data_IF_878552740243
#
_entry.id   IF_878552740243
#
_cell.length_a   1.000
_cell.length_b   1.000
_cell.length_c   1.000
_cell.angle_alpha   90.00
_cell.angle_beta   90.00
_cell.angle_gamma   90.00
#
_symmetry.space_group_name_H-M   'P 1'
#
loop_
_entity.id
_entity.type
_entity.pdbx_description
1 polymer ?
#
# COMPACT_ATOMS: atom_id res chain seq x y z
N UNK A 1 2.77 -14.91 28.47
CA UNK A 1 3.63 -15.15 28.02
C UNK A 1 4.01 -14.40 26.64
N UNK A 2 3.06 -14.83 25.44
CA UNK A 2 3.37 -13.81 24.08
C UNK A 2 3.76 -12.41 24.03
N UNK A 3 3.15 -11.78 24.63
CA UNK A 3 3.23 -10.18 24.95
C UNK A 3 4.83 -9.75 25.52
N UNK A 4 5.07 -10.94 26.32
CA UNK A 4 6.33 -10.18 26.91
C UNK A 4 7.80 -11.03 25.56
N UNK A 5 7.11 -12.05 25.34
CA UNK A 5 8.40 -12.45 24.01
C UNK A 5 8.30 -11.19 22.60
N UNK A 6 7.23 -10.99 22.41
CA UNK A 6 6.93 -9.89 21.67
C UNK A 6 7.99 -8.39 21.98
N UNK A 7 7.31 -7.95 23.33
CA UNK A 7 7.71 -6.49 23.64
C UNK A 7 9.40 -7.11 23.48
N UNK A 8 9.54 -7.92 24.10
CA UNK A 8 11.09 -8.45 24.49
C UNK A 8 12.56 -8.73 23.10
N UNK A 9 11.54 -9.00 22.42
CA UNK A 9 12.18 -9.47 20.69
C UNK A 9 12.42 -8.04 20.43
N UNK A 10 11.29 -6.96 20.31
CA UNK A 10 11.50 -5.90 19.11
C UNK A 10 12.44 -5.19 19.82
N UNK A 11 12.24 -4.68 21.31
CA UNK A 11 13.47 -4.11 22.14
C UNK A 11 14.78 -4.44 21.90
N UNK A 12 15.35 -6.15 21.52
CA UNK A 12 15.91 -6.55 21.22
C UNK A 12 16.87 -6.31 19.77
N UNK A 13 15.75 -6.58 18.69
CA UNK A 13 15.87 -5.71 17.66
C UNK A 13 16.45 -4.23 17.19
N UNK A 14 15.70 -3.42 18.19
CA UNK A 14 16.08 -1.93 18.29
C UNK A 14 17.39 -1.75 18.99
N UNK A 15 17.66 -2.37 19.81
CA UNK A 15 19.14 -2.38 20.00
C UNK A 15 20.25 -2.98 19.55
N UNK A 16 19.95 -3.98 18.56
CA UNK A 16 21.45 -4.57 17.26
C UNK A 16 21.31 -4.43 16.19
N UNK A 17 20.03 -3.18 15.76
CA UNK A 17 19.97 -2.68 14.37
C UNK A 17 20.57 -1.14 14.33
N UNK A 18 22.04 -1.17 13.13
CA UNK A 18 22.55 0.02 13.20
C UNK A 18 21.19 1.02 13.08
N UNK A 19 22.28 2.26 13.03
CA UNK A 19 21.52 3.17 13.83
C UNK A 19 20.38 4.00 12.53
N UNK A 20 20.89 3.58 10.79
CA UNK A 20 20.35 3.45 9.55
C UNK A 20 18.88 2.98 9.72
N UNK A 21 18.30 2.40 10.54
CA UNK A 21 17.20 1.34 10.94
C UNK A 21 16.20 1.80 11.51
N UNK A 22 16.82 2.65 12.20
CA UNK A 22 15.90 3.12 13.53
C UNK A 22 15.06 3.98 12.73
N UNK A 23 14.60 4.73 11.42
CA UNK A 23 13.29 5.13 11.20
C UNK A 23 12.09 3.96 10.99
N UNK A 24 12.98 3.00 10.53
CA UNK A 24 11.73 1.72 9.55
C UNK A 24 11.49 1.13 10.90
N UNK A 25 12.48 0.69 12.12
CA UNK A 25 11.87 0.64 13.74
C UNK A 25 10.47 1.50 13.79
N UNK A 26 10.88 2.61 13.61
CA UNK A 26 10.12 3.52 14.32
C UNK A 26 8.35 3.78 13.91
N UNK A 27 8.53 3.39 12.46
CA UNK A 27 7.49 3.01 11.56
C UNK A 27 7.01 1.91 11.96
N UNK A 28 7.74 0.86 11.65
CA UNK A 28 6.97 -0.48 12.40
C UNK A 28 6.59 -0.38 13.78
N UNK A 29 6.96 0.21 14.67
CA UNK A 29 6.92 0.65 16.20
C UNK A 29 5.06 1.36 16.01
N UNK A 30 5.23 2.17 15.70
CA UNK A 30 3.39 3.08 15.55
C UNK A 30 3.06 1.98 14.44
N UNK A 31 2.90 1.62 13.61
CA UNK A 31 2.30 0.38 12.92
C UNK A 31 1.63 -0.52 13.47
N UNK A 32 2.60 -1.09 13.93
CA UNK A 32 2.46 -2.77 14.45
C UNK A 32 1.32 -2.57 15.66
N UNK A 33 0.99 -1.13 16.73
CA UNK A 33 -0.10 -1.55 17.56
C UNK A 33 -1.18 -0.93 17.04
N UNK A 34 -1.13 -0.58 15.67
CA UNK A 34 -2.27 0.23 15.25
C UNK A 34 -3.25 -0.86 14.24
N UNK A 35 -2.22 -1.79 14.04
CA UNK A 35 -2.88 -3.62 13.59
C UNK A 35 -3.07 -4.36 15.06
N UNK A 36 -2.34 -3.79 15.73
CA UNK A 36 -2.63 -5.14 17.08
C UNK A 36 -4.50 -4.66 17.59
N UNK A 37 -4.60 -2.98 17.35
CA UNK A 37 -5.71 -2.68 17.88
C UNK A 37 -6.98 -2.32 17.14
N UNK A 38 -6.88 -2.40 15.81
CA UNK A 38 -7.54 -2.74 14.76
C UNK A 38 -8.03 -4.41 15.12
N UNK A 39 -7.18 -5.21 15.38
CA UNK A 39 -7.37 -6.83 15.64
C UNK A 39 -7.50 -7.31 16.87
N UNK A 40 -7.85 -5.78 17.90
CA UNK A 40 -8.44 -6.03 19.19
C UNK A 40 -9.90 -5.90 19.33
N UNK A 41 -10.73 -5.13 18.57
CA UNK A 41 -12.21 -5.24 18.06
C UNK A 41 -12.28 -6.63 16.46
N UNK A 42 -11.69 -6.82 15.74
CA UNK A 42 -11.23 -8.34 15.11
C UNK A 42 -10.85 -9.23 16.16
N UNK A 43 -11.48 -10.20 16.12
CA UNK A 43 -10.65 -11.32 16.63
C UNK A 43 -9.46 -11.44 16.74
N UNK A 44 -8.72 -12.30 17.29
CA UNK A 44 -7.06 -12.79 17.42
C UNK A 44 -6.71 -12.80 16.12
N UNK A 45 -7.49 -13.44 15.44
CA UNK A 45 -7.09 -14.42 13.60
C UNK A 45 -6.81 -12.95 12.74
N UNK A 46 -6.87 -11.92 13.43
CA UNK A 46 -6.65 -10.75 11.63
C UNK A 46 -5.36 -9.87 12.09
N UNK A 47 -4.77 -10.20 13.54
CA UNK A 47 -3.64 -9.78 14.15
C UNK A 47 -2.76 -9.91 13.24
N UNK A 48 -2.62 -11.37 12.75
CA UNK A 48 -1.28 -12.20 12.46
C UNK A 48 -0.90 -11.47 11.03
N UNK A 49 -2.39 -11.76 10.44
CA UNK A 49 -2.05 -11.03 8.51
C UNK A 49 -1.86 -9.61 8.86
N UNK A 50 -2.12 -9.02 9.60
CA UNK A 50 -1.82 -7.36 9.44
C UNK A 50 -0.48 -7.46 10.31
N UNK A 51 0.16 -7.80 11.02
CA UNK A 51 1.43 -8.03 11.32
C UNK A 51 2.45 -8.59 10.40
N UNK A 52 1.97 -9.85 9.57
CA UNK A 52 2.64 -10.10 8.46
C UNK A 52 2.94 -8.97 7.26
N UNK A 53 1.99 -9.12 7.10
CA UNK A 53 1.51 -7.32 5.89
C UNK A 53 2.22 -6.10 6.13
N UNK A 54 3.01 -5.49 7.40
CA UNK A 54 3.26 -4.81 7.94
C UNK A 54 5.04 -5.33 7.75
N UNK A 55 5.53 -6.31 8.06
CA UNK A 55 6.59 -6.75 8.39
C UNK A 55 7.41 -7.59 6.85
N UNK A 56 6.31 -8.05 5.68
CA UNK A 56 6.45 -7.70 3.89
C UNK A 56 7.26 -6.44 3.71
N UNK A 57 6.18 -5.41 4.20
CA UNK A 57 6.76 -3.86 3.83
C UNK A 57 7.90 -3.33 4.40
N UNK A 58 8.36 -3.99 5.72
CA UNK A 58 9.64 -4.17 6.04
C UNK A 58 10.51 -4.43 5.30
N UNK A 59 10.18 -5.69 5.15
CA UNK A 59 11.34 -6.60 4.24
C UNK A 59 11.31 -5.83 2.54
N UNK A 60 10.54 -4.92 2.22
CA UNK A 60 10.62 -4.21 1.00
C UNK A 60 11.43 -2.94 1.09
N UNK A 61 11.06 -2.94 2.29
CA UNK A 61 11.88 -1.49 2.48
C UNK A 61 13.59 -1.42 3.03
N UNK A 62 13.75 -2.85 3.49
CA UNK A 62 15.08 -2.54 3.55
C UNK A 62 15.87 -2.98 2.75
N UNK A 63 15.73 -3.48 1.46
CA UNK A 63 16.44 -3.84 -0.13
C UNK A 63 17.68 -4.13 -0.31
N UNK A 64 18.34 -4.78 1.34
CA UNK A 64 19.73 -5.02 1.73
C UNK A 64 19.83 -6.32 1.51
N UNK A 65 20.94 -6.92 1.63
CA UNK A 65 21.98 -8.61 1.50
C UNK A 65 21.04 -8.97 2.83
N UNK A 66 20.08 -8.93 3.58
CA UNK A 66 19.79 -9.45 4.37
C UNK A 66 19.00 -10.30 4.32
N UNK A 67 17.45 -9.99 3.18
CA UNK A 67 17.02 -10.15 2.75
C UNK A 67 16.60 -11.77 2.96
N UNK A 68 17.84 -12.82 2.80
CA UNK A 68 17.81 -14.32 2.71
C UNK A 68 17.56 -14.66 4.36
N UNK A 69 18.22 -13.67 5.23
CA UNK A 69 18.14 -14.05 6.75
C UNK A 69 16.73 -14.37 7.18
N UNK A 70 16.26 -12.61 6.63
CA UNK A 70 14.73 -12.74 7.28
C UNK A 70 13.81 -13.93 6.40
N UNK A 71 13.90 -14.25 5.17
CA UNK A 71 13.06 -15.26 4.55
C UNK A 71 13.59 -16.38 5.29
N UNK A 72 14.73 -16.93 5.73
CA UNK A 72 14.56 -18.12 6.86
C UNK A 72 14.29 -18.31 7.51
N UNK A 73 14.13 -16.95 8.27
CA UNK A 73 13.30 -16.92 9.70
C UNK A 73 11.27 -16.91 9.24
N UNK A 74 11.43 -16.50 8.43
CA UNK A 74 9.56 -16.54 8.20
C UNK A 74 9.59 -18.04 7.42
N UNK A 75 10.33 -18.51 6.60
CA UNK A 75 9.75 -19.87 5.97
C UNK A 75 9.63 -20.53 7.23
N UNK A 76 10.57 -20.72 8.35
CA UNK A 76 11.01 -21.66 9.22
C UNK A 76 9.95 -21.67 10.59
N UNK A 77 9.21 -20.20 10.41
CA UNK A 77 7.92 -19.81 11.56
C UNK A 77 7.07 -20.72 10.87
N UNK A 78 6.71 -19.90 9.17
CA UNK A 78 5.64 -20.42 8.43
C UNK A 78 5.11 -22.37 8.06
N UNK A 79 6.40 -22.82 8.63
CA UNK A 79 6.82 -24.29 8.19
C UNK A 79 6.39 -24.70 9.39
N UNK A 80 6.95 -24.34 10.67
CA UNK A 80 6.76 -24.90 11.96
C UNK A 80 4.69 -24.32 11.87
N UNK A 81 4.54 -23.18 11.62
CA UNK A 81 3.15 -23.45 12.27
C UNK A 81 1.82 -24.42 10.89
N UNK A 82 2.81 -24.77 9.82
CA UNK A 82 2.29 -26.24 9.44
C UNK A 82 2.47 -27.28 10.37
N UNK A 83 3.23 -27.68 11.08
CA UNK A 83 3.15 -28.77 11.20
C UNK A 83 1.88 -28.82 12.80
N UNK A 84 1.93 -27.46 13.09
CA UNK A 84 0.94 -27.58 14.65
C UNK A 84 -0.50 -27.59 14.02
N UNK A 85 -0.64 -29.14 14.28
CA UNK A 85 -2.16 -29.57 14.66
C UNK A 85 -2.98 -29.13 14.86
N UNK A 86 -3.73 -27.47 14.26
CA UNK A 86 -4.79 -26.89 15.24
C UNK A 86 -5.95 -26.95 13.73
N UNK A 87 -7.22 -27.06 14.48
CA UNK A 87 -8.57 -26.80 13.55
C UNK A 87 -8.83 -25.68 12.78
N UNK A 88 -7.98 -24.45 13.35
CA UNK A 88 -8.97 -23.43 13.36
C UNK A 88 -8.90 -22.72 12.14
N UNK A 89 -10.12 -22.10 11.25
CA UNK A 89 -9.95 -21.41 10.29
C UNK A 89 -8.79 -20.17 10.25
N UNK A 90 -8.29 -19.71 11.45
CA UNK A 90 -7.42 -18.60 11.88
C UNK A 90 -6.15 -19.23 11.52
N UNK A 91 -5.65 -20.79 11.49
CA UNK A 91 -4.18 -21.27 10.94
C UNK A 91 -4.53 -21.58 9.65
N UNK A 92 -5.62 -21.01 9.03
CA UNK A 92 -5.78 -21.37 7.11
C UNK A 92 -5.16 -20.16 6.21
N UNK A 93 -5.63 -19.25 7.30
CA UNK A 93 -5.29 -17.71 7.01
C UNK A 93 -4.23 -17.28 7.12
N UNK A 94 -3.63 -17.56 8.31
CA UNK A 94 -2.26 -17.14 8.55
C UNK A 94 -1.13 -18.14 7.76
N UNK A 95 -1.37 -18.94 7.63
CA UNK A 95 -0.43 -20.16 6.29
C UNK A 95 -0.73 -19.31 5.06
N UNK A 96 -1.71 -19.07 4.11
CA UNK A 96 -1.94 -18.31 3.22
C UNK A 96 -0.95 -17.23 3.29
N UNK A 97 -0.97 -16.27 4.01
CA UNK A 97 -0.49 -14.69 4.56
C UNK A 97 0.93 -15.13 4.79
N UNK A 98 1.54 -16.15 4.84
CA UNK A 98 2.79 -16.51 4.83
C UNK A 98 3.64 -17.19 4.26
N UNK A 99 2.88 -18.00 3.56
CA UNK A 99 3.50 -17.87 2.24
C UNK A 99 3.19 -16.91 0.88
N UNK A 100 2.24 -16.64 0.81
CA UNK A 100 2.41 -14.97 0.51
C UNK A 100 3.61 -14.64 0.66
N UNK A 101 3.85 -14.30 1.71
CA UNK A 101 5.00 -13.08 2.47
C UNK A 101 6.21 -13.84 2.32
N UNK A 102 6.04 -15.14 2.05
CA UNK A 102 7.62 -15.90 1.74
C UNK A 102 7.64 -16.13 0.17
N UNK A 103 6.65 -15.81 -0.34
CA UNK A 103 6.95 -16.33 -2.15
C UNK A 103 6.85 -14.53 -2.21
N UNK A 104 6.61 -13.64 -2.21
CA UNK A 104 7.08 -12.15 -2.43
C UNK A 104 8.38 -11.67 -2.07
N UNK A 105 8.72 -12.37 -0.85
CA UNK A 105 10.50 -12.28 -0.53
C UNK A 105 11.17 -12.92 -1.34
N UNK A 106 10.52 -14.26 -1.74
CA UNK A 106 11.29 -14.97 -2.58
C UNK A 106 11.43 -14.65 -3.95
N UNK A 107 10.60 -13.97 -4.36
CA UNK A 107 10.18 -12.90 -5.65
C UNK A 107 11.20 -11.60 -5.50
N UNK A 108 11.53 -10.82 -4.58
CA UNK A 108 12.32 -9.62 -4.00
C UNK A 108 13.56 -10.39 -4.06
N UNK A 109 13.89 -12.00 -3.34
CA UNK A 109 15.25 -11.89 -3.15
C UNK A 109 16.23 -12.84 -4.76
N UNK A 110 15.20 -13.57 -5.85
CA UNK A 110 15.31 -13.33 -6.96
C UNK A 110 15.45 -12.22 -7.79
N UNK A 111 15.00 -11.09 -8.10
CA UNK A 111 15.24 -10.31 -8.87
C UNK A 111 16.27 -9.29 -7.84
N UNK A 112 16.76 -9.64 -6.66
CA UNK A 112 18.02 -8.52 -6.29
C UNK A 112 19.16 -9.38 -7.00
N UNK A 113 18.97 -11.10 -6.89
CA UNK A 113 20.49 -11.45 -7.37
C UNK A 113 20.28 -11.52 -9.07
N UNK A 114 19.35 -11.23 -9.60
CA UNK A 114 19.23 -11.14 -11.18
C UNK A 114 20.12 -9.59 -11.51
N UNK A 115 19.64 -8.59 -10.69
CA UNK A 115 20.06 -7.29 -10.66
C UNK A 115 20.90 -6.79 -9.55
N UNK A 116 22.27 -7.09 -9.15
CA UNK A 116 23.18 -6.95 -8.14
C UNK A 116 23.42 -5.38 -7.94
N UNK A 117 23.34 -4.46 -9.33
CA UNK A 117 23.06 -2.73 -9.03
C UNK A 117 22.14 -2.31 -8.53
N UNK A 118 20.80 -3.08 -8.46
CA UNK A 118 19.79 -2.76 -7.75
C UNK A 118 18.37 -3.13 -8.88
N UNK A 119 17.51 -3.33 -7.47
CA UNK A 119 16.42 -3.90 -8.79
C UNK A 119 15.64 -3.07 -9.48
N UNK A 120 15.35 -2.27 -9.30
CA UNK A 120 14.90 -0.26 -10.11
C UNK A 120 15.75 -0.06 -11.05
N UNK A 121 16.74 -0.02 -10.91
CA UNK A 121 17.54 -0.06 -12.02
C UNK A 121 18.02 -0.87 -13.24
N UNK A 122 17.97 -2.27 -12.56
CA UNK A 122 17.88 -3.39 -13.61
C UNK A 122 16.63 -3.57 -14.68
N UNK A 123 15.38 -3.36 -13.39
CA UNK A 123 14.21 -3.17 -14.21
C UNK A 123 13.65 -2.43 -15.28
N UNK A 124 14.45 -1.28 -15.10
CA UNK A 124 14.42 0.53 -16.18
C UNK A 124 15.19 -0.24 -17.29
N UNK A 125 16.57 -0.57 -17.39
CA UNK A 125 17.12 -0.96 -18.32
C UNK A 125 16.50 -2.18 -18.72
N UNK A 126 15.86 -3.02 -18.77
CA UNK A 126 15.37 -4.26 -19.29
C UNK A 126 14.16 -3.46 -19.65
N UNK A 127 13.37 -2.37 -19.03
CA UNK A 127 12.23 -2.03 -20.13
C UNK A 127 13.07 -1.42 -20.93
N UNK A 128 13.75 -0.65 -20.93
CA UNK A 128 14.49 0.36 -22.07
C UNK A 128 15.32 -0.39 -23.42
N UNK A 129 15.79 -1.48 -22.98
CA UNK A 129 16.46 -2.32 -23.53
C UNK A 129 14.90 -3.23 -24.21
N UNK A 130 13.94 -3.70 -24.27
CA UNK A 130 13.01 -4.23 -24.84
C UNK A 130 12.43 -2.94 -25.45
N UNK A 131 12.52 -1.27 -25.13
CA UNK A 131 11.53 -0.66 -25.98
C UNK A 131 13.10 -0.25 -26.70
N UNK A 132 14.21 -0.77 -26.97
CA UNK A 132 15.07 -0.18 -28.14
C UNK A 132 15.13 -1.34 -28.95
N UNK A 133 15.07 -2.82 -28.78
CA UNK A 133 14.57 -3.85 -29.50
C UNK A 133 13.32 -3.86 -30.16
N UNK A 134 12.03 -2.98 -30.32
CA UNK A 134 11.52 -3.05 -30.97
C UNK A 134 11.19 -2.57 -32.56
N UNK A 135 10.90 -2.60 -33.39
CA UNK A 135 10.81 -1.86 -34.89
C UNK A 135 9.98 -0.65 -34.57
N UNK A 136 9.29 -0.11 -34.25
CA UNK A 136 8.65 1.28 -33.73
C UNK A 136 9.31 1.60 -32.85
N UNK A 137 10.69 1.59 -31.79
CA UNK A 137 11.31 2.26 -30.99
C UNK A 137 11.32 3.76 -30.89
N UNK A 138 11.67 4.17 -32.01
CA UNK A 138 11.89 5.92 -32.24
C UNK A 138 10.35 6.23 -31.92
N UNK A 139 9.29 5.58 -32.52
CA UNK A 139 7.74 6.60 -32.49
C UNK A 139 7.58 6.35 -30.70
N UNK A 140 7.92 5.58 -30.01
CA UNK A 140 7.87 5.27 -28.92
C UNK A 140 8.68 6.32 -27.77
N UNK A 141 10.04 6.25 -28.36
CA UNK A 141 10.87 7.24 -27.53
C UNK A 141 10.77 8.83 -27.91
N UNK A 142 10.01 9.17 -29.32
CA UNK A 142 9.37 10.47 -29.45
C UNK A 142 8.37 10.97 -28.15
N UNK A 143 7.08 9.78 -28.14
CA UNK A 143 5.90 9.90 -27.87
C UNK A 143 6.72 10.02 -26.40
N UNK A 144 7.40 9.52 -26.11
CA UNK A 144 8.08 9.60 -24.57
C UNK A 144 8.82 10.89 -23.99
N UNK A 145 9.61 11.20 -25.09
CA UNK A 145 9.98 12.88 -25.05
C UNK A 145 8.55 14.01 -25.00
N UNK A 146 7.70 13.58 -26.27
CA UNK A 146 6.92 14.62 -25.44
C UNK A 146 5.89 14.46 -24.43
N UNK A 147 5.96 13.43 -23.94
CA UNK A 147 4.95 12.98 -23.12
C UNK A 147 5.78 14.00 -21.34
N UNK A 148 7.23 14.09 -21.72
CA UNK A 148 8.04 14.57 -20.52
C UNK A 148 8.85 13.76 -20.23
N UNK A 149 8.54 12.06 -19.98
CA UNK A 149 9.23 10.86 -19.98
C UNK A 149 10.24 10.74 -20.12
N UNK A 150 10.81 11.18 -21.53
CA UNK A 150 12.78 11.18 -21.89
C UNK A 150 12.92 12.74 -21.95
N UNK A 151 14.27 13.28 -22.04
CA UNK A 151 14.90 14.29 -22.03
C UNK A 151 16.56 14.40 -22.59
N UNK A 152 16.26 15.46 -23.83
CA UNK A 152 17.65 15.58 -24.59
C UNK A 152 17.98 17.27 -24.35
N UNK A 153 19.21 16.91 -23.79
CA UNK A 153 20.05 18.19 -23.52
C UNK A 153 19.72 19.28 -24.67
N UNK A 154 20.41 18.98 -25.80
CA UNK A 154 19.92 19.67 -26.82
C UNK A 154 18.66 20.17 -27.62
N UNK A 155 17.89 21.10 -27.84
CA UNK A 155 16.77 20.92 -28.56
C UNK A 155 16.79 20.11 -29.62
N UNK A 156 16.04 18.74 -30.18
CA UNK A 156 15.85 18.13 -30.71
C UNK A 156 15.79 19.14 -32.22
N UNK A 157 16.84 18.86 -32.95
CA UNK A 157 16.96 19.45 -34.24
C UNK A 157 15.90 18.34 -35.00
N UNK A 158 15.58 18.93 -36.48
CA UNK A 158 13.86 18.24 -36.65
C UNK A 158 14.42 16.93 -37.39
N UNK A 159 14.60 15.70 -37.03
CA UNK A 159 15.05 14.73 -37.04
C UNK A 159 13.77 14.43 -38.38
N UNK A 160 14.87 14.52 -39.42
CA UNK A 160 14.31 14.62 -40.92
C UNK A 160 12.98 13.54 -41.15
N UNK A 161 11.86 13.98 -40.86
CA UNK A 161 10.37 13.45 -41.09
C UNK A 161 10.66 13.35 -42.94
N UNK A 162 11.09 12.56 -43.15
CA UNK A 162 10.88 11.74 -44.68
C UNK A 162 9.64 10.79 -44.79
N UNK A 163 8.25 11.45 -45.32
CA UNK A 163 7.60 10.55 -45.66
C UNK A 163 6.89 10.43 -44.34
N UNK A 164 6.77 11.12 -43.25
CA UNK A 164 6.06 10.89 -41.72
C UNK A 164 7.13 9.53 -41.32
N UNK A 165 7.92 8.75 -41.29
CA UNK A 165 9.06 8.14 -41.01
C UNK A 165 9.78 8.98 -40.54
N UNK A 166 10.10 9.30 -39.18
CA UNK A 166 11.12 10.30 -37.95
C UNK A 166 12.12 8.73 -38.08
N UNK A 167 13.56 9.59 -38.33
CA UNK A 167 14.78 9.27 -38.59
C UNK A 167 15.54 9.92 -37.52
N UNK A 168 15.51 9.09 -35.88
CA UNK A 168 16.42 9.75 -35.02
C UNK A 168 17.54 9.25 -35.44
N UNK A 169 18.75 10.14 -35.36
CA UNK A 169 19.97 9.89 -35.24
C UNK A 169 20.84 8.82 -34.07
N UNK A 170 21.96 8.27 -34.29
CA UNK A 170 22.21 7.18 -32.99
C UNK A 170 22.51 7.95 -31.80
N UNK A 171 22.80 9.50 -31.58
CA UNK A 171 23.03 9.76 -30.62
C UNK A 171 22.07 10.47 -29.56
N UNK A 172 21.13 11.04 -30.61
CA UNK A 172 19.69 10.99 -29.87
C UNK A 172 19.15 10.22 -29.48
N UNK A 173 18.93 8.89 -29.81
CA UNK A 173 18.09 7.79 -29.70
C UNK A 173 18.95 7.41 -28.69
N UNK A 174 19.89 6.98 -28.48
CA UNK A 174 21.08 7.14 -26.65
C UNK A 174 20.72 7.55 -25.93
N UNK A 175 20.67 9.85 -26.10
CA UNK A 175 20.46 9.82 -24.86
C UNK A 175 19.07 10.08 -24.46
N UNK A 176 17.66 10.16 -25.37
CA UNK A 176 16.49 9.49 -25.00
C UNK A 176 16.22 8.38 -24.46
N UNK A 177 17.28 7.27 -24.63
CA UNK A 177 17.32 6.36 -24.11
C UNK A 177 17.61 6.27 -22.60
N UNK A 178 19.26 6.66 -22.82
CA UNK A 178 19.38 6.82 -21.18
C UNK A 178 18.42 7.42 -20.31
N UNK A 179 18.10 8.66 -20.46
CA UNK A 179 17.45 10.00 -19.72
C UNK A 179 15.88 9.20 -19.50
N UNK A 180 15.35 8.36 -20.41
CA UNK A 180 14.04 7.13 -20.11
C UNK A 180 14.64 6.42 -18.79
N UNK A 181 15.77 5.56 -19.18
CA UNK A 181 16.31 4.57 -18.19
C UNK A 181 16.30 5.27 -16.49
N UNK A 182 16.75 6.89 -16.78
CA UNK A 182 16.84 7.68 -15.40
C UNK A 182 15.10 7.55 -14.69
N UNK A 183 14.26 8.06 -15.45
CA UNK A 183 13.11 8.55 -15.70
C UNK A 183 12.28 7.34 -14.92
N UNK A 184 12.59 6.12 -15.81
CA UNK A 184 11.61 5.26 -15.28
C UNK A 184 12.43 4.59 -13.94
N UNK A 185 13.56 4.63 -13.23
CA UNK A 185 14.51 4.02 -12.38
C UNK A 185 13.76 5.23 -11.28
N UNK A 186 13.44 6.29 -11.34
CA UNK A 186 13.50 7.34 -10.38
C UNK A 186 11.84 7.02 -10.34
N UNK A 187 10.84 6.84 -11.27
CA UNK A 187 9.59 6.63 -11.16
C UNK A 187 9.01 5.04 -10.10
N UNK A 188 9.91 4.24 -10.65
CA UNK A 188 9.46 2.94 -10.26
C UNK A 188 10.51 2.88 -8.82
N UNK A 189 11.43 3.59 -8.45
CA UNK A 189 12.00 3.74 -6.54
C UNK A 189 10.74 4.75 -5.98
N UNK A 190 10.04 5.36 -6.49
CA UNK A 190 8.76 6.23 -5.51
C UNK A 190 7.45 5.54 -5.87
N UNK A 191 6.53 4.66 -7.02
CA UNK A 191 5.76 4.21 -7.06
C UNK A 191 6.05 2.91 -6.38
N UNK A 192 6.98 2.14 -6.78
CA UNK A 192 6.67 0.97 -5.91
C UNK A 192 6.31 0.90 -4.64
N UNK A 193 7.23 1.22 -3.87
CA UNK A 193 6.84 1.00 -2.64
C UNK A 193 5.25 1.15 -2.04
N UNK A 194 5.08 2.55 -3.07
CA UNK A 194 3.26 3.06 -2.68
C UNK A 194 2.49 1.65 -3.22
N UNK A 195 2.60 1.23 -4.41
CA UNK A 195 2.29 0.40 -5.10
C UNK A 195 2.01 -0.69 -4.11
N UNK A 196 3.46 -1.17 -2.92
CA UNK A 196 3.28 -2.46 -2.12
C UNK A 196 2.51 -1.74 -1.03
N UNK A 197 2.24 -0.89 -0.48
CA UNK A 197 1.73 -0.41 0.43
C UNK A 197 0.16 -0.14 -0.11
N UNK A 198 -0.50 0.05 -1.06
CA UNK A 198 -1.49 -0.15 -1.70
C UNK A 198 -2.37 -1.51 -1.04
N UNK A 199 -1.36 -2.62 -2.15
CA UNK A 199 -1.65 -3.93 -2.00
C UNK A 199 -1.58 -4.62 -0.80
N UNK A 200 -0.72 -4.26 0.16
CA UNK A 200 -1.34 -4.13 1.64
C UNK A 200 -2.24 -4.20 2.22
N UNK A 201 -2.45 -2.83 2.10
CA UNK A 201 -3.94 -2.61 2.85
C UNK A 201 -4.87 -3.14 1.73
N UNK A 202 -5.08 -3.39 0.91
CA UNK A 202 -5.90 -4.09 -0.33
C UNK A 202 -6.67 -5.66 0.71
N UNK A 203 -5.01 -5.68 0.77
CA UNK A 203 -5.30 -7.62 1.63
C UNK A 203 -5.67 -7.61 2.40
N UNK A 204 -4.91 -6.52 3.35
CA UNK A 204 -5.85 -7.02 4.87
C UNK A 204 -7.28 -6.41 4.77
N UNK A 205 -8.16 -5.71 3.82
CA UNK A 205 -9.03 -5.48 3.89
C UNK A 205 -10.23 -6.51 3.24
N UNK A 206 -9.27 -6.92 2.40
CA UNK A 206 -10.43 -8.32 1.71
C UNK A 206 -10.10 -9.48 2.62
N UNK A 207 -8.75 -9.81 3.09
CA UNK A 207 -8.29 -11.00 4.46
C UNK A 207 -9.83 -10.53 5.42
N UNK A 208 -9.82 -9.21 5.83
CA UNK A 208 -10.92 -9.21 7.04
C UNK A 208 -12.65 -9.10 6.61
N UNK A 209 -12.48 -8.39 5.27
CA UNK A 209 -14.21 -8.00 4.79
C UNK A 209 -14.68 -9.73 4.68
N UNK A 210 -13.89 -10.79 3.40
CA UNK A 210 -14.69 -11.48 2.79
C UNK A 210 -14.97 -13.16 3.55
N UNK A 211 -14.75 -13.55 4.84
CA UNK A 211 -14.87 -13.87 5.62
C UNK A 211 -15.82 -14.01 6.71
N UNK A 212 -16.29 -12.27 6.72
CA UNK A 212 -17.53 -11.67 7.02
C UNK A 212 -18.89 -11.80 6.07
N UNK A 213 -18.51 -11.39 4.81
CA UNK A 213 -19.54 -11.40 3.30
C UNK A 213 -20.41 -12.91 3.44
N UNK A 214 -19.19 -14.05 3.44
CA UNK A 214 -19.52 -15.50 3.48
C UNK A 214 -20.13 -15.84 4.57
N UNK A 215 -20.17 -15.47 6.04
CA UNK A 215 -20.69 -15.62 6.61
C UNK A 215 -22.11 -15.13 6.69
N UNK A 216 -22.42 -13.75 6.12
CA UNK A 216 -23.64 -12.81 6.18
C UNK A 216 -24.53 -14.32 4.94
N UNK A 217 -23.91 -14.44 4.25
CA UNK A 217 -24.34 -15.29 2.95
C UNK A 217 -25.14 -16.70 2.91
N UNK A 218 -24.27 -17.06 4.46
CA UNK A 218 -25.12 -18.10 4.69
C UNK A 218 -25.84 -18.13 5.90
N UNK A 219 -26.59 -16.75 6.30
CA UNK A 219 -27.54 -16.30 6.99
C UNK A 219 -26.86 -16.24 8.62
N UNK A 220 -25.70 -16.68 8.81
CA UNK A 220 -24.92 -16.04 10.12
C UNK A 220 -24.58 -14.77 10.32
N UNK A 221 -25.15 -14.35 11.51
CA UNK A 221 -24.49 -12.91 12.06
C UNK A 221 -22.78 -12.14 11.63
N UNK A 222 -22.64 -11.54 10.75
CA UNK A 222 -21.63 -10.48 10.42
C UNK A 222 -20.77 -10.49 11.63
N UNK A 223 -19.40 -10.21 11.90
CA UNK A 223 -18.62 -10.22 12.78
C UNK A 223 -18.21 -8.37 12.84
N UNK A 224 -18.11 -8.18 11.41
CA UNK A 224 -18.04 -6.63 11.16
C UNK A 224 -19.35 -5.96 11.10
N UNK A 225 -19.21 -4.43 11.67
CA UNK A 225 -20.74 -3.98 10.74
C UNK A 225 -20.64 -3.98 9.44
N UNK A 226 -22.23 -3.21 8.66
CA UNK A 226 -21.82 -2.81 6.95
C UNK A 226 -21.10 -2.01 6.70
N UNK A 227 -20.35 -2.19 5.94
CA UNK A 227 -19.45 -1.32 5.10
C UNK A 227 -19.67 0.18 5.17
N UNK A 228 -20.66 0.73 4.95
CA UNK A 228 -21.23 2.10 5.18
C UNK A 228 -21.04 2.68 6.54
N UNK A 229 -21.24 1.73 7.76
CA UNK A 229 -20.66 1.82 9.09
C UNK A 229 -19.62 2.23 9.86
N UNK A 230 -18.81 1.75 8.67
CA UNK A 230 -16.84 1.54 8.63
C UNK A 230 -17.20 2.68 9.54
N UNK A 231 -15.75 2.98 11.25
CA UNK A 231 -15.37 4.13 11.52
C UNK A 231 -13.49 3.75 12.01
N UNK A 232 -13.21 4.53 11.81
CA UNK A 232 -12.11 4.26 12.23
C UNK A 232 -12.48 5.07 13.73
N UNK A 233 -11.49 4.41 14.92
CA UNK A 233 -11.40 4.68 16.45
C UNK A 233 -10.50 5.96 16.80
N UNK A 234 -10.67 6.59 17.42
CA UNK A 234 -9.95 7.65 17.40
C UNK A 234 -8.30 7.55 17.44
N UNK A 235 -7.81 6.15 18.14
CA UNK A 235 -7.03 6.03 18.39
C UNK A 235 -6.19 5.90 17.05
N UNK A 236 -6.64 4.72 16.40
CA UNK A 236 -6.11 4.84 14.98
C UNK A 236 -5.89 5.73 14.07
N UNK A 237 -6.92 6.59 14.50
CA UNK A 237 -6.99 7.87 13.92
C UNK A 237 -5.59 9.13 14.23
N UNK A 238 -5.55 8.86 15.57
CA UNK A 238 -3.83 9.47 16.18
C UNK A 238 -2.86 9.02 15.57
N UNK A 239 -2.65 7.70 15.10
CA UNK A 239 -1.41 7.42 14.56
C UNK A 239 -1.35 7.32 13.18
N UNK A 240 -2.70 7.32 12.30
CA UNK A 240 -2.62 7.55 10.87
C UNK A 240 -2.11 9.02 10.81
N UNK A 241 -2.95 10.05 11.87
CA UNK A 241 -1.87 11.16 12.24
C UNK A 241 -0.36 11.46 12.39
N UNK A 242 0.53 10.50 13.15
CA UNK A 242 1.90 9.93 13.72
C UNK A 242 1.95 9.43 11.85
N UNK A 243 1.89 8.55 11.12
CA UNK A 243 2.37 8.26 9.45
C UNK A 243 2.34 9.99 9.14
N UNK A 244 1.31 10.89 8.99
CA UNK A 244 1.67 11.97 7.85
C UNK A 244 2.76 13.20 8.81
N UNK A 245 3.21 12.94 9.86
CA UNK A 245 3.97 13.75 10.71
C UNK A 245 5.35 12.83 10.12
N UNK A 246 5.60 11.62 10.24
CA UNK A 246 6.42 11.14 9.52
C UNK A 246 6.68 11.87 7.57
N UNK A 247 5.48 11.80 7.27
CA UNK A 247 5.73 11.95 5.96
C UNK A 247 6.34 13.47 5.83
N UNK A 248 5.70 14.29 5.90
CA UNK A 248 6.20 16.18 6.98
C UNK A 248 7.24 15.85 7.11
N UNK A 249 8.16 15.41 8.15
CA UNK A 249 9.20 15.16 8.36
C UNK A 249 10.41 14.72 7.32
N UNK A 250 10.12 13.72 6.99
CA UNK A 250 10.76 13.54 5.12
C UNK A 250 10.90 14.69 4.14
N UNK A 251 10.42 15.51 4.29
CA UNK A 251 10.36 16.71 3.32
C UNK A 251 11.03 17.64 4.07
N UNK A 252 11.41 17.85 5.37
CA UNK A 252 12.97 18.40 5.80
C UNK A 252 14.05 17.68 5.97
N UNK A 253 13.87 16.43 5.48
CA UNK A 253 15.25 15.60 6.11
C UNK A 253 16.22 15.12 4.41
N UNK A 254 17.40 15.29 3.72
CA UNK A 254 17.30 14.36 2.86
C UNK A 254 18.16 13.34 3.05
N UNK A 255 17.18 12.17 3.97
CA UNK A 255 17.69 10.92 3.93
C UNK A 255 16.72 9.99 3.29
N UNK A 256 17.33 9.04 2.74
CA UNK A 256 16.73 8.54 1.78
C UNK A 256 15.66 7.39 2.44
N UNK A 257 16.32 6.97 3.50
CA UNK A 257 15.43 5.97 4.60
C UNK A 257 14.16 6.65 4.81
N UNK A 258 14.23 8.05 5.01
CA UNK A 258 13.39 9.05 5.71
C UNK A 258 12.28 9.00 4.63
N UNK A 259 12.48 9.59 3.22
CA UNK A 259 11.54 9.61 2.15
C UNK A 259 11.19 8.41 1.99
N UNK A 260 11.79 7.08 1.74
CA UNK A 260 11.54 5.91 1.33
C UNK A 260 10.07 5.47 2.42
N UNK A 261 10.35 5.82 3.94
CA UNK A 261 9.31 5.68 5.23
C UNK A 261 8.44 6.74 5.38
N UNK A 262 8.57 7.89 4.99
CA UNK A 262 7.37 9.15 4.41
C UNK A 262 6.42 8.71 3.41
N UNK A 263 7.64 8.09 2.23
CA UNK A 263 6.68 8.00 1.05
C UNK A 263 5.30 6.74 1.37
N UNK A 264 5.72 5.75 1.56
CA UNK A 264 4.65 4.21 2.23
C UNK A 264 3.35 4.61 3.47
N UNK A 265 4.33 5.92 4.32
CA UNK A 265 3.26 6.25 5.59
C UNK A 265 2.10 7.27 4.49
N UNK A 266 2.34 7.76 4.13
CA UNK A 266 1.80 8.48 3.10
C UNK A 266 0.57 8.00 2.43
N UNK A 267 1.24 7.09 1.88
CA UNK A 267 0.11 5.77 1.16
C UNK A 267 -0.58 5.40 1.99
N UNK A 268 0.22 4.59 2.88
CA UNK A 268 -0.96 3.52 3.91
C UNK A 268 -2.24 4.86 4.22
N UNK A 269 -1.85 5.91 4.60
CA UNK A 269 -2.51 7.25 5.02
C UNK A 269 -4.01 7.69 4.18
N UNK A 270 -3.21 7.64 2.50
CA UNK A 270 -4.10 7.77 1.80
C UNK A 270 -5.34 6.52 1.54
N UNK A 271 -4.73 5.74 1.10
CA UNK A 271 -5.57 4.49 1.29
C UNK A 271 -6.58 4.10 2.39
N UNK A 272 -6.09 4.60 3.76
CA UNK A 272 -7.36 4.37 4.66
C UNK A 272 -8.16 5.33 4.81
N UNK A 273 -8.24 6.48 4.42
CA UNK A 273 -9.04 7.46 4.35
C UNK A 273 -9.84 7.52 3.16
N UNK A 274 -9.23 7.37 2.11
CA UNK A 274 -9.91 6.55 0.60
C UNK A 274 -10.79 5.56 1.26
N UNK A 275 -10.63 4.23 1.87
CA UNK A 275 -11.75 3.25 2.24
C UNK A 275 -12.84 4.29 3.62
N UNK A 276 -12.49 5.13 4.30
CA UNK A 276 -13.28 5.74 5.42
C UNK A 276 -14.48 6.52 3.56
N UNK A 277 -13.71 7.49 2.57
CA UNK A 277 -14.66 7.99 2.11
C UNK A 277 -15.06 6.96 0.83
N UNK A 278 -15.18 5.90 1.03
CA UNK A 278 -15.97 4.96 0.29
C UNK A 278 -17.54 4.34 0.62
N UNK A 279 -16.97 4.33 2.53
CA UNK A 279 -17.49 4.07 3.47
C UNK A 279 -19.02 5.12 3.30
N UNK A 280 -18.21 6.29 3.69
CA UNK A 280 -19.67 8.03 3.75
C UNK A 280 -20.26 7.80 2.26
N UNK A 281 -19.59 7.33 0.86
CA UNK A 281 -20.41 7.47 -0.10
C UNK A 281 -21.53 6.60 0.43
N UNK A 282 -20.89 4.96 0.46
CA UNK A 282 -22.04 4.41 0.55
C UNK A 282 -23.27 4.09 0.87
N UNK A 283 -23.07 4.78 2.59
CA UNK A 283 -24.25 5.34 3.26
C UNK A 283 -24.68 6.43 3.09
N UNK A 284 -23.81 7.22 2.24
CA UNK A 284 -24.70 8.24 1.83
C UNK A 284 -25.96 8.09 0.51
N UNK A 285 -25.43 7.23 -0.14
CA UNK A 285 -25.86 6.59 -1.37
C UNK A 285 -27.32 5.55 -1.38
N UNK A 286 -26.72 5.23 -0.21
CA UNK A 286 -28.17 4.36 0.86
C UNK A 286 -28.97 5.24 0.88
N UNK A 287 -28.76 6.00 1.28
CA UNK A 287 -30.26 7.19 2.13
C UNK A 287 -30.67 7.96 1.35
N UNK A 288 -29.77 7.94 0.01
CA UNK A 288 -31.21 8.49 -1.52
C UNK A 288 -31.65 7.12 -1.68
N UNK A 289 -31.55 5.92 -1.86
CA UNK A 289 -32.15 4.84 -2.26
C UNK A 289 -31.72 3.95 -3.49
N UNK A 290 -30.61 4.89 -4.17
CA UNK A 290 -29.89 4.63 -5.17
C UNK A 290 -29.78 3.03 -5.63
N UNK A 291 -30.20 2.67 -6.64
CA UNK A 291 -30.03 0.95 -6.87
C UNK A 291 -28.78 0.59 -6.62
N UNK A 292 -28.64 -0.92 -5.88
CA UNK A 292 -27.29 -1.18 -5.63
C UNK A 292 -26.14 -1.39 -6.61
N UNK A 293 -26.53 -1.68 -8.01
CA UNK A 293 -25.98 -2.09 -9.07
C UNK A 293 -25.03 -0.38 -9.67
N UNK A 294 -26.11 0.53 -9.79
CA UNK A 294 -25.22 1.74 -10.18
C UNK A 294 -24.31 2.50 -8.59
N UNK A 295 -25.05 2.22 -7.80
CA UNK A 295 -24.00 2.78 -6.56
C UNK A 295 -22.93 2.22 -6.39
N UNK A 296 -22.18 0.65 -6.86
CA UNK A 296 -21.28 0.21 -7.36
C UNK A 296 -19.88 0.21 -8.31
N UNK A 297 -20.80 0.70 -9.35
CA UNK A 297 -20.26 1.38 -10.42
C UNK A 297 -20.03 2.76 -10.14
N UNK A 298 -20.74 3.48 -9.31
CA UNK A 298 -20.68 4.69 -8.80
C UNK A 298 -19.12 5.10 -8.43
N UNK A 299 -19.00 4.33 -7.27
CA UNK A 299 -17.96 4.22 -6.20
C UNK A 299 -16.81 3.36 -7.12
N UNK A 300 -16.95 2.59 -7.65
CA UNK A 300 -16.15 2.05 -8.74
C UNK A 300 -15.28 2.99 -9.00
N UNK A 301 -15.85 4.04 -10.04
CA UNK A 301 -16.03 5.32 -10.86
C UNK A 301 -14.84 6.66 -9.95
N UNK A 302 -15.57 6.38 -8.75
CA UNK A 302 -15.32 7.34 -7.85
C UNK A 302 -13.38 7.06 -7.38
N UNK A 303 -12.75 5.53 -7.40
CA UNK A 303 -11.94 5.34 -6.95
C UNK A 303 -10.84 5.52 -8.14
N UNK A 304 -11.68 5.41 -9.32
CA UNK A 304 -10.56 5.73 -10.51
C UNK A 304 -10.30 7.00 -10.84
N UNK A 305 -11.66 7.58 -10.36
CA UNK A 305 -11.32 8.88 -11.29
C UNK A 305 -11.50 10.57 -10.19
N UNK A 306 -11.13 10.07 -8.83
CA UNK A 306 -11.50 10.62 -8.08
C UNK A 306 -10.96 10.54 -6.38
N UNK A 307 -9.73 10.12 -6.23
CA UNK A 307 -9.05 9.49 -5.19
C UNK A 307 -8.86 10.05 -4.41
N UNK A 308 -8.56 11.53 -4.77
CA UNK A 308 -8.63 12.55 -4.15
C UNK A 308 -10.08 13.05 -2.93
N UNK A 309 -10.84 13.23 -3.72
CA UNK A 309 -12.11 13.35 -3.04
C UNK A 309 -12.35 12.75 -2.23
N UNK A 310 -12.22 11.44 -2.12
CA UNK A 310 -12.60 10.25 -1.11
C UNK A 310 -11.58 10.12 -0.06
N UNK A 311 -10.61 10.67 -0.40
CA UNK A 311 -9.28 10.99 1.13
C UNK A 311 -10.23 11.87 1.69
N UNK A 312 -10.43 13.34 0.90
CA UNK A 312 -11.25 14.06 1.92
C UNK A 312 -12.49 13.91 2.18
N UNK A 313 -13.24 13.27 2.18
CA UNK A 313 -14.39 13.11 2.13
C UNK A 313 -14.51 12.02 3.08
N UNK A 314 -13.14 10.83 3.55
CA UNK A 314 -13.04 10.16 4.82
C UNK A 314 -12.10 11.18 6.03
N UNK A 315 -11.89 12.35 5.56
CA UNK A 315 -11.45 13.35 6.47
C UNK A 315 -12.24 13.92 7.06
N UNK A 316 -13.39 14.53 6.14
CA UNK A 316 -14.27 15.38 6.63
C UNK A 316 -15.53 14.47 7.37
N UNK A 317 -15.62 13.23 7.11
CA UNK A 317 -16.31 12.23 8.37
C UNK A 317 -15.78 12.32 9.33
N UNK A 318 -14.73 12.01 9.85
CA UNK A 318 -13.84 12.53 11.05
C UNK A 318 -14.17 13.29 11.24
N UNK A 319 -14.34 14.57 11.16
CA UNK A 319 -14.52 16.06 11.91
C UNK A 319 -15.70 16.32 11.77
N UNK A 320 -16.75 16.17 10.74
CA UNK A 320 -17.87 16.52 11.09
C UNK A 320 -18.96 15.19 11.18
N UNK A 321 -18.89 13.93 11.10
CA UNK A 321 -19.57 12.80 11.57
C UNK A 321 -20.50 12.97 10.56
N UNK A 322 -20.30 12.66 9.24
CA UNK A 322 -21.46 13.28 8.25
C UNK A 322 -22.12 11.55 8.37
N UNK A 323 -22.00 10.68 8.78
CA UNK A 323 -23.00 9.32 9.26
C UNK A 323 -24.12 9.41 10.03
N UNK A 324 -24.04 10.27 10.96
CA UNK A 324 -25.05 10.12 12.33
C UNK A 324 -26.28 9.94 11.33
N UNK A 325 -27.34 9.57 11.32
CA UNK A 325 -28.68 9.66 11.56
C UNK A 325 -29.09 10.73 11.98
N UNK A 326 -29.51 11.74 11.31
CA UNK A 326 -30.55 13.19 12.04
C UNK A 326 -30.99 12.90 13.40
N UNK A 327 -30.70 13.00 14.20
CA UNK A 327 -31.37 13.14 15.62
C UNK A 327 -32.76 13.44 15.43
N UNK A 328 -33.68 12.45 15.72
CA UNK A 328 -35.00 12.78 15.64
C UNK A 328 -35.21 13.47 17.00
N UNK A 329 -35.54 15.04 16.78
CA UNK A 329 -35.13 15.98 17.79
C UNK A 329 -36.80 16.25 18.24
N UNK A 330 -37.17 15.08 18.09
CA UNK A 330 -38.70 15.30 18.47
C UNK A 330 -39.33 14.14 19.22
N UNK A 331 -38.25 13.59 20.05
CA UNK A 331 -38.76 12.30 21.41
C UNK A 331 -38.69 13.12 22.65
N UNK A 332 -38.28 14.52 22.62
CA UNK A 332 -38.29 15.15 24.21
C UNK A 332 -39.68 16.04 24.58
N UNK A 333 -40.85 14.89 23.86
CA UNK A 333 -42.02 15.43 24.08
C UNK A 333 -43.33 14.81 25.29
N UNK A 334 -42.08 14.19 26.03
CA UNK A 334 -42.88 13.04 27.14
C UNK A 334 -42.08 12.18 27.48
N UNK A 335 -42.06 12.67 29.37
CA UNK A 335 -43.27 12.69 29.91
C UNK A 335 -42.31 13.68 31.22
N UNK A 336 -43.06 14.77 31.37
CA UNK A 336 -43.28 15.40 32.85
C UNK A 336 -44.37 14.70 33.25
N UNK A 337 -44.34 14.37 34.42
CA UNK A 337 -45.75 14.06 35.30
C UNK A 337 -45.61 12.84 35.73
#
# INVERSE_FOLDING_TARGET
>A
MARWLLRGGLLLAALVLPPLFAPAALVMWLLMPLVVECCRELEERYFCIAAIVVLVGVCCLTMSENVYAFSFLWGGCGIGMLVWRGKNALKRSLIWTGLCAAMLCACLAWLGSRYPQGIFQGLAEEITAWIDNRPDAGSILLQCYQMGYARLEEELQPALSLFGVLVLTKADRMQLLYSLTYTLEVSLQTLAPKAVAAWLVLTLVLTSALPDVIRRRKGLPGALPPFGEWRLTAWANRRLNALIVIYLLSLFVDQPVLSLAGSMSVAVFQYAYMILGLAVMEGVTKRFGTLRFLRRLWMAGCVVFAPFVLVLLGIADRIFDLRRPRCSTDDEGGFEQ
#
